data_IF_548124051715
#
_entry.id   IF_548124051715
#
_cell.length_a   1.000
_cell.length_b   1.000
_cell.length_c   1.000
_cell.angle_alpha   90.00
_cell.angle_beta   90.00
_cell.angle_gamma   90.00
#
_symmetry.space_group_name_H-M   'P 1'
#
loop_
_entity.id
_entity.type
_entity.pdbx_description
1 polymer ?
#
# COMPACT_ATOMS: atom_id res chain seq x y z
N UNK A 1 12.33 2.35 -53.81
CA UNK A 1 12.69 3.25 -55.01
C UNK A 1 11.39 3.50 -55.53
N UNK A 2 12.23 2.65 -57.05
CA UNK A 2 11.02 2.61 -58.49
C UNK A 2 9.82 1.65 -58.17
N UNK A 3 9.74 0.55 -57.06
CA UNK A 3 8.24 -0.06 -57.31
C UNK A 3 7.32 1.07 -55.96
N UNK A 4 7.80 1.76 -55.40
CA UNK A 4 6.76 2.85 -54.31
C UNK A 4 6.25 4.00 -55.26
N UNK A 5 7.19 4.46 -56.38
CA UNK A 5 7.00 5.40 -57.53
C UNK A 5 5.43 5.39 -58.35
N UNK A 6 6.01 3.69 -58.59
CA UNK A 6 4.63 3.00 -59.74
C UNK A 6 3.33 3.09 -59.56
N UNK A 7 3.40 2.40 -57.95
CA UNK A 7 2.17 2.37 -57.28
C UNK A 7 1.41 3.63 -57.10
N UNK A 8 2.11 4.59 -56.51
CA UNK A 8 1.93 6.06 -56.57
C UNK A 8 1.48 6.87 -57.71
N UNK A 9 1.88 6.83 -58.74
CA UNK A 9 1.51 7.16 -60.49
C UNK A 9 0.23 6.18 -60.60
N UNK A 10 -0.69 5.52 -59.92
CA UNK A 10 -1.60 4.56 -60.36
C UNK A 10 -2.65 5.52 -60.42
N UNK A 11 -2.36 5.93 -59.60
CA UNK A 11 -3.72 7.22 -58.61
C UNK A 11 -3.34 8.84 -59.06
N UNK A 12 -1.77 8.90 -59.84
CA UNK A 12 -2.18 10.17 -60.51
C UNK A 12 -2.72 10.28 -62.04
N UNK A 13 -3.27 11.44 -62.09
CA UNK A 13 -3.97 11.30 -63.39
C UNK A 13 -2.87 12.61 -64.06
N UNK A 14 -1.41 11.57 -64.69
CA UNK A 14 -0.56 12.06 -65.75
C UNK A 14 -1.45 11.93 -67.22
N UNK A 15 -1.36 12.88 -67.41
CA UNK A 15 -2.02 12.91 -68.95
C UNK A 15 -0.34 11.38 -70.14
N UNK A 16 -1.68 10.71 -70.41
CA UNK A 16 -1.09 9.51 -71.40
C UNK A 16 -0.42 8.35 -70.95
N UNK A 17 -0.46 8.10 -69.05
CA UNK A 17 -0.54 6.99 -68.75
C UNK A 17 -2.29 6.22 -68.45
N UNK A 18 -2.25 4.73 -68.85
CA UNK A 18 -3.86 4.62 -68.93
C UNK A 18 -3.82 3.84 -66.89
N UNK A 19 -4.56 4.60 -66.65
CA UNK A 19 -5.46 4.24 -65.51
C UNK A 19 -5.63 2.97 -64.79
N UNK A 20 -4.43 1.84 -64.18
CA UNK A 20 -4.66 0.38 -63.97
C UNK A 20 -6.25 0.15 -63.02
N UNK A 21 -7.18 -0.48 -63.40
CA UNK A 21 -7.86 -0.89 -62.87
C UNK A 21 -7.61 -1.95 -60.89
N UNK A 22 -8.64 -1.86 -60.47
CA UNK A 22 -8.07 -2.70 -59.09
C UNK A 22 -7.79 -4.44 -59.64
N UNK A 23 -8.21 -4.60 -60.26
CA UNK A 23 -8.51 -6.24 -60.83
C UNK A 23 -6.54 -6.30 -61.25
N UNK A 24 -6.57 -5.12 -61.90
CA UNK A 24 -4.74 -5.08 -62.69
C UNK A 24 -4.05 -4.78 -61.51
N UNK A 25 -3.83 -4.11 -61.01
CA UNK A 25 -3.04 -4.44 -59.57
C UNK A 25 -2.82 -5.20 -59.22
N UNK A 26 -4.42 -5.77 -58.38
CA UNK A 26 -4.04 -7.04 -57.80
C UNK A 26 -3.41 -8.37 -58.60
N UNK A 27 -3.55 -8.32 -60.04
CA UNK A 27 -2.68 -9.60 -60.51
C UNK A 27 -1.48 -9.19 -60.62
N UNK A 28 -0.99 -7.83 -60.66
CA UNK A 28 0.32 -7.52 -60.88
C UNK A 28 1.02 -8.03 -59.91
N UNK A 29 0.16 -7.47 -58.21
CA UNK A 29 1.06 -7.63 -56.86
C UNK A 29 1.25 -9.16 -56.86
N UNK A 30 0.25 -10.01 -57.23
CA UNK A 30 0.25 -11.62 -57.31
C UNK A 30 1.06 -12.26 -58.35
N UNK A 31 1.18 -11.74 -59.66
CA UNK A 31 2.50 -12.38 -60.79
C UNK A 31 3.71 -11.73 -59.97
N UNK A 32 3.76 -10.35 -59.65
CA UNK A 32 5.11 -10.57 -59.09
C UNK A 32 5.59 -10.74 -57.68
N UNK A 33 4.81 -11.86 -57.07
CA UNK A 33 4.93 -12.53 -55.72
C UNK A 33 5.36 -11.18 -54.29
N UNK A 34 4.62 -10.31 -54.61
CA UNK A 34 5.42 -9.68 -53.57
C UNK A 34 3.92 -8.87 -51.88
N UNK A 35 4.62 -8.92 -50.60
CA UNK A 35 3.92 -9.08 -50.12
C UNK A 35 4.00 -7.83 -49.57
N UNK A 36 2.46 -7.68 -48.87
CA UNK A 36 2.12 -5.95 -48.33
C UNK A 36 2.84 -5.58 -47.29
N UNK A 37 3.59 -6.24 -46.86
CA UNK A 37 5.03 -5.92 -45.54
C UNK A 37 6.44 -5.16 -46.36
N UNK A 38 6.12 -5.61 -47.83
CA UNK A 38 7.45 -4.88 -48.27
C UNK A 38 7.41 -3.72 -49.27
N UNK A 39 6.03 -3.41 -49.10
CA UNK A 39 5.09 -1.64 -50.15
C UNK A 39 5.29 -0.99 -48.74
N UNK A 40 4.52 -1.21 -47.97
CA UNK A 40 4.95 -0.36 -46.77
C UNK A 40 5.69 -0.55 -45.47
N UNK A 41 6.42 0.38 -44.95
CA UNK A 41 7.12 0.37 -44.12
C UNK A 41 6.51 1.12 -42.63
N UNK A 42 7.03 0.46 -41.72
CA UNK A 42 6.58 1.17 -40.56
C UNK A 42 6.10 2.37 -40.07
N UNK A 43 7.10 3.45 -41.14
CA UNK A 43 7.05 4.72 -41.27
C UNK A 43 6.27 5.16 -42.31
N UNK A 44 5.82 4.72 -43.65
CA UNK A 44 4.73 4.50 -44.41
C UNK A 44 3.51 4.84 -43.76
N UNK A 45 3.12 3.84 -42.74
CA UNK A 45 2.37 3.47 -42.09
C UNK A 45 1.76 4.27 -40.80
N UNK A 46 3.14 5.24 -40.35
CA UNK A 46 2.98 6.23 -39.21
C UNK A 46 2.72 7.77 -39.90
N UNK A 47 3.12 7.36 -41.49
CA UNK A 47 2.99 9.17 -41.90
C UNK A 47 1.31 8.87 -42.80
N UNK A 48 0.69 7.80 -42.81
CA UNK A 48 -0.75 7.83 -43.17
C UNK A 48 -1.41 8.57 -42.89
N UNK A 49 -2.57 8.97 -43.04
CA UNK A 49 -3.56 9.86 -42.48
C UNK A 49 -4.26 9.36 -41.69
N UNK A 50 -4.88 8.11 -42.08
CA UNK A 50 -5.78 7.40 -41.04
C UNK A 50 -5.34 6.95 -40.08
N UNK A 51 -4.16 6.07 -40.45
CA UNK A 51 -3.48 5.22 -38.91
C UNK A 51 -2.40 6.18 -38.91
N UNK A 52 -1.63 6.95 -39.58
CA UNK A 52 -0.99 7.30 -38.47
C UNK A 52 -1.46 8.15 -37.25
N UNK A 53 -3.52 8.87 -37.21
CA UNK A 53 -3.54 8.90 -36.19
C UNK A 53 -3.52 7.88 -34.70
N UNK A 54 -3.99 6.70 -35.30
CA UNK A 54 -4.07 5.39 -34.29
C UNK A 54 -2.96 5.61 -33.73
N UNK A 55 -1.70 5.55 -34.07
CA UNK A 55 -0.14 5.42 -33.48
C UNK A 55 -0.27 6.73 -31.99
N UNK A 56 -0.35 8.15 -33.13
CA UNK A 56 -0.51 8.84 -32.10
C UNK A 56 -1.35 8.57 -31.05
N UNK A 57 -2.48 8.42 -31.07
CA UNK A 57 -3.53 7.81 -29.80
C UNK A 57 -2.82 6.95 -28.77
N UNK A 58 -2.32 5.70 -29.57
CA UNK A 58 -1.87 5.13 -28.81
C UNK A 58 -0.94 5.43 -28.20
N UNK A 59 0.03 6.05 -28.68
CA UNK A 59 1.35 6.79 -27.61
C UNK A 59 0.60 7.70 -26.65
N UNK A 60 -0.10 8.01 -26.65
CA UNK A 60 -0.83 9.16 -25.88
C UNK A 60 -1.38 8.48 -24.77
N UNK A 61 -2.26 7.32 -25.05
CA UNK A 61 -3.04 6.39 -24.09
C UNK A 61 -1.96 5.80 -23.46
N UNK A 62 -0.70 5.18 -24.07
CA UNK A 62 0.33 5.16 -23.16
C UNK A 62 0.83 5.37 -21.93
N UNK A 63 0.57 7.27 -22.60
CA UNK A 63 1.20 8.04 -21.42
C UNK A 63 0.49 8.17 -20.29
N UNK A 64 -0.67 7.95 -21.01
CA UNK A 64 -1.83 8.03 -19.52
C UNK A 64 -2.04 7.04 -18.73
N UNK A 65 -1.95 5.83 -19.27
CA UNK A 65 -1.65 4.57 -18.47
C UNK A 65 -0.46 4.51 -17.87
N UNK A 66 0.45 4.99 -18.10
CA UNK A 66 2.09 4.66 -17.53
C UNK A 66 1.31 5.82 -15.93
N UNK A 67 1.03 7.30 -16.31
CA UNK A 67 0.98 7.88 -15.10
C UNK A 67 -0.32 7.32 -14.64
N UNK A 68 -1.28 6.64 -15.00
CA UNK A 68 -2.84 6.22 -14.08
C UNK A 68 -2.27 4.85 -13.14
N UNK A 69 -1.48 4.39 -13.66
CA UNK A 69 -0.67 3.11 -12.95
C UNK A 69 0.77 3.57 -11.79
N UNK A 70 1.43 4.97 -11.81
CA UNK A 70 1.51 5.74 -10.82
C UNK A 70 0.68 5.77 -9.78
N UNK A 71 -0.27 7.17 -10.17
CA UNK A 71 -1.52 7.30 -9.29
C UNK A 71 -1.71 6.40 -8.41
N UNK A 72 -2.22 5.36 -8.59
CA UNK A 72 -2.92 3.77 -8.14
C UNK A 72 -1.89 3.64 -7.28
N UNK A 73 -0.51 3.28 -7.46
CA UNK A 73 0.69 2.40 -6.83
C UNK A 73 0.24 3.84 -5.40
N UNK A 74 0.67 4.73 -5.92
CA UNK A 74 0.75 6.00 -4.36
C UNK A 74 -0.69 5.95 -3.89
N UNK A 75 -1.86 5.64 -4.26
CA UNK A 75 -2.76 5.75 -3.83
C UNK A 75 -3.19 4.34 -3.09
N UNK A 76 -2.66 3.39 -3.38
CA UNK A 76 -2.74 2.68 -2.65
C UNK A 76 -1.77 2.65 -1.69
N UNK A 77 -0.58 2.82 -1.60
CA UNK A 77 0.33 3.15 -0.13
C UNK A 77 -0.20 3.85 0.69
N UNK A 78 -1.25 5.40 0.29
CA UNK A 78 -1.95 6.80 1.22
C UNK A 78 -3.11 5.59 1.95
N UNK A 79 -3.66 4.98 0.90
CA UNK A 79 -4.82 3.99 1.89
C UNK A 79 -4.45 2.85 2.57
N UNK A 80 -3.40 2.18 2.57
CA UNK A 80 -2.70 1.32 3.41
C UNK A 80 -2.35 1.98 4.43
N UNK A 81 -1.50 2.93 4.00
CA UNK A 81 -1.07 3.64 5.38
C UNK A 81 -2.22 4.46 6.64
N UNK A 82 -3.35 4.83 5.61
CA UNK A 82 -4.65 5.66 6.13
C UNK A 82 -5.21 4.52 7.42
N UNK A 83 -5.22 3.01 6.79
CA UNK A 83 -5.74 1.83 7.07
C UNK A 83 -4.97 1.57 8.68
N UNK A 84 -3.84 1.95 8.66
CA UNK A 84 -3.03 1.65 9.34
C UNK A 84 -3.03 2.48 10.61
N UNK A 85 -3.10 3.63 10.57
CA UNK A 85 -3.27 4.75 10.94
C UNK A 85 -4.90 5.13 11.74
N UNK A 86 -5.52 4.29 11.19
CA UNK A 86 -6.83 3.95 12.20
C UNK A 86 -6.89 2.84 12.99
N UNK A 87 -6.39 1.91 12.45
CA UNK A 87 -6.20 0.46 13.50
C UNK A 87 -5.21 1.14 14.37
N UNK A 88 -3.83 1.76 14.41
CA UNK A 88 -3.10 2.38 15.74
C UNK A 88 -4.61 3.40 16.21
N UNK A 89 -5.28 3.57 16.09
CA UNK A 89 -6.07 5.17 16.66
C UNK A 89 -7.01 3.89 17.59
N UNK A 90 -7.51 3.26 17.02
CA UNK A 90 -9.22 2.15 17.32
C UNK A 90 -8.34 1.31 18.34
N UNK A 91 -6.81 1.12 17.95
CA UNK A 91 -6.37 -0.16 18.31
C UNK A 91 -6.56 -0.41 20.55
N UNK A 92 -5.95 1.02 21.05
CA UNK A 92 -6.32 0.94 22.30
C UNK A 92 -7.73 0.98 22.86
N UNK A 93 -8.67 1.42 22.31
CA UNK A 93 -10.32 1.54 22.54
C UNK A 93 -10.62 0.05 22.46
N UNK A 94 -10.21 -0.83 21.48
CA UNK A 94 -10.14 -2.31 20.87
C UNK A 94 -9.60 -2.90 22.73
N UNK A 95 -8.43 -2.84 22.55
CA UNK A 95 -7.64 -3.44 23.86
C UNK A 95 -8.55 -3.35 25.08
N UNK A 96 -9.20 -1.79 25.32
CA UNK A 96 -10.02 -1.96 26.60
C UNK A 96 -11.41 -2.47 26.39
N UNK A 97 -11.70 -2.81 25.20
CA UNK A 97 -12.98 -3.90 25.23
C UNK A 97 -12.96 -4.99 25.65
N UNK A 98 -11.68 -5.73 25.04
CA UNK A 98 -11.23 -7.22 25.53
C UNK A 98 -10.76 -7.32 26.84
N UNK A 99 -9.94 -6.42 27.75
CA UNK A 99 -9.81 -6.53 29.13
C UNK A 99 -11.18 -6.50 30.17
N UNK A 100 -11.88 -6.03 29.17
CA UNK A 100 -13.38 -5.74 30.27
C UNK A 100 -13.37 -6.07 31.59
N UNK A 101 -14.56 -6.76 32.75
CA UNK A 101 -14.46 -6.55 33.88
C UNK A 101 -13.47 -8.02 34.43
N UNK A 102 -12.98 -8.76 33.79
CA UNK A 102 -11.77 -10.26 33.93
C UNK A 102 -10.35 -9.36 34.50
N UNK A 103 -10.24 -8.11 34.00
CA UNK A 103 -9.11 -7.60 34.78
C UNK A 103 -9.04 -6.58 35.64
N UNK A 104 -7.94 -6.54 36.68
CA UNK A 104 -8.58 -5.50 38.00
C UNK A 104 -7.75 -4.32 37.40
N UNK A 105 -8.05 -3.10 38.17
CA UNK A 105 -7.68 -2.16 37.42
C UNK A 105 -6.09 -2.05 37.46
N UNK A 106 -5.34 -2.76 38.78
CA UNK A 106 -3.87 -2.69 38.38
C UNK A 106 -3.13 -3.45 37.51
N UNK A 107 -3.87 -4.46 36.55
CA UNK A 107 -3.62 -5.39 36.05
C UNK A 107 -3.84 -4.43 34.16
N UNK A 108 -5.03 -3.80 34.37
CA UNK A 108 -5.41 -2.82 32.84
C UNK A 108 -4.63 -1.77 32.84
N UNK A 109 -3.85 -0.95 34.21
CA UNK A 109 -2.78 -0.28 33.78
C UNK A 109 -1.08 -0.63 33.60
N UNK A 110 -1.18 -1.60 33.80
CA UNK A 110 -0.08 -1.99 33.68
C UNK A 110 0.21 -2.63 32.49
N UNK A 111 -0.63 -3.82 31.58
CA UNK A 111 -1.25 -3.53 30.41
C UNK A 111 -1.21 -2.32 29.70
N UNK A 112 -1.26 -1.33 29.77
CA UNK A 112 -1.98 -0.06 29.32
C UNK A 112 -0.29 0.89 28.85
N UNK A 113 0.42 0.83 30.13
CA UNK A 113 1.51 1.27 30.34
C UNK A 113 2.85 0.66 29.06
N UNK A 114 1.97 -0.66 28.52
CA UNK A 114 3.26 -1.69 27.68
C UNK A 114 2.43 -1.52 26.75
N UNK A 115 1.52 -1.20 26.19
CA UNK A 115 0.90 -1.29 24.87
C UNK A 115 1.35 -0.19 23.60
N UNK A 116 2.22 -0.63 23.05
CA UNK A 116 2.55 -0.40 21.84
C UNK A 116 1.92 -0.94 20.24
N UNK A 117 1.00 0.37 19.93
CA UNK A 117 0.10 -0.23 18.89
C UNK A 117 0.83 -0.46 17.23
N UNK A 118 1.77 0.95 17.51
CA UNK A 118 2.85 0.79 15.98
C UNK A 118 3.96 0.19 16.23
N UNK A 119 4.01 -0.47 17.39
CA UNK A 119 5.25 -2.03 17.36
C UNK A 119 4.64 -3.19 16.96
N UNK A 120 3.42 -3.35 16.93
CA UNK A 120 2.14 -4.54 16.76
C UNK A 120 2.57 -4.80 14.87
N UNK A 121 2.87 -5.88 14.87
CA UNK A 121 2.83 -6.06 13.11
C UNK A 121 1.03 -6.71 12.38
N UNK A 122 0.41 -6.79 13.56
CA UNK A 122 -1.00 -7.71 13.59
C UNK A 122 -2.03 -6.76 14.59
N UNK A 123 -2.88 -5.86 14.46
CA UNK A 123 -4.03 -5.75 15.30
C UNK A 123 -5.25 -6.08 15.49
N UNK A 124 -5.37 -7.16 14.98
CA UNK A 124 -6.07 -8.01 15.14
C UNK A 124 -6.53 -8.29 16.51
N UNK A 125 -7.90 -8.96 17.07
CA UNK A 125 -8.51 -8.93 18.06
C UNK A 125 -8.21 -10.74 18.90
N UNK A 126 -7.42 -11.27 17.47
CA UNK A 126 -6.55 -12.19 17.71
C UNK A 126 -5.65 -12.20 18.49
N UNK A 127 -4.29 -10.98 17.76
CA UNK A 127 -3.26 -10.83 18.68
C UNK A 127 -3.34 -10.09 19.63
N UNK A 128 -4.56 -9.07 19.45
CA UNK A 128 -4.60 -8.38 20.73
C UNK A 128 -4.94 -9.68 22.30
N UNK A 129 -5.61 -10.46 22.02
CA UNK A 129 -5.69 -11.24 22.78
C UNK A 129 -4.24 -12.44 23.42
N UNK A 130 -3.67 -11.93 22.02
CA UNK A 130 -2.21 -13.27 22.17
C UNK A 130 -1.89 -12.30 23.06
N UNK A 131 -1.24 -11.08 23.01
CA UNK A 131 -1.06 -10.07 23.70
C UNK A 131 -1.10 -10.02 25.05
N UNK A 132 -2.45 -9.64 25.08
CA UNK A 132 -3.14 -9.48 26.68
C UNK A 132 -2.97 -10.84 27.46
N UNK A 133 -2.86 -12.03 27.19
CA UNK A 133 -2.40 -13.15 27.76
C UNK A 133 -0.85 -13.30 28.12
N UNK A 134 -0.05 -12.99 27.50
CA UNK A 134 1.24 -12.67 27.41
C UNK A 134 1.30 -11.22 28.80
N UNK A 135 1.38 -10.42 28.82
CA UNK A 135 0.95 -9.43 29.50
C UNK A 135 0.32 -10.10 31.02
N UNK A 136 -0.82 -10.75 30.97
CA UNK A 136 -1.47 -11.05 32.49
C UNK A 136 0.03 -12.01 32.95
N UNK A 137 0.49 -12.62 32.40
CA UNK A 137 1.61 -13.69 32.83
C UNK A 137 2.60 -12.73 33.14
N UNK A 138 2.98 -11.95 32.54
CA UNK A 138 4.04 -11.27 33.12
C UNK A 138 4.16 -10.39 34.34
N UNK A 139 2.74 -9.91 34.06
CA UNK A 139 2.18 -9.28 35.83
C UNK A 139 2.07 -9.95 36.92
N UNK A 140 1.62 -11.40 36.70
CA UNK A 140 1.64 -12.42 37.60
C UNK A 140 2.93 -12.87 38.35
N UNK A 141 4.09 -12.52 37.23
CA UNK A 141 5.32 -13.11 37.18
C UNK A 141 6.08 -12.29 38.22
N UNK A 142 5.80 -10.91 37.72
CA UNK A 142 6.08 -9.48 38.54
C UNK A 142 5.99 -9.72 39.87
N UNK A 143 4.05 -9.36 40.23
CA UNK A 143 3.11 -9.59 41.23
C UNK A 143 4.44 -10.47 42.43
N UNK A 144 4.41 -11.64 41.92
CA UNK A 144 5.23 -12.78 42.73
C UNK A 144 7.08 -12.51 42.85
N UNK A 145 7.35 -11.84 42.06
CA UNK A 145 8.75 -11.29 42.56
C UNK A 145 8.72 -10.09 43.81
N UNK A 146 7.83 -9.37 43.37
CA UNK A 146 7.46 -7.95 44.19
C UNK A 146 6.76 -8.03 46.12
N UNK A 147 6.29 -9.82 46.19
CA UNK A 147 5.64 -9.83 47.25
C UNK A 147 4.30 -9.51 47.58
N UNK A 148 4.20 -9.20 46.03
CA UNK A 148 2.54 -8.50 46.35
C UNK A 148 1.32 -9.30 46.06
N UNK A 149 1.69 -10.66 46.98
CA UNK A 149 0.57 -11.62 47.47
C UNK A 149 -0.69 -11.01 47.86
N UNK A 150 -1.77 -10.60 47.66
CA UNK A 150 -2.59 -9.66 48.36
C UNK A 150 -2.87 -10.36 50.17
N UNK A 151 -2.08 -8.86 50.75
CA UNK A 151 -2.32 -8.94 51.99
C UNK A 151 -3.87 -7.92 51.79
N UNK A 152 -4.40 -8.79 52.12
CA UNK A 152 -5.70 -8.08 52.69
C UNK A 152 -5.83 -7.69 54.06
N UNK A 153 -5.41 -6.33 54.27
CA UNK A 153 -6.17 -5.69 55.60
C UNK A 153 -5.46 -5.76 56.56
N UNK A 154 -4.51 -4.94 56.96
CA UNK A 154 -4.24 -4.93 58.37
C UNK A 154 -3.82 -3.34 59.16
N UNK A 155 -4.47 -2.37 59.04
CA UNK A 155 -4.24 -0.50 59.48
C UNK A 155 -2.84 -0.77 60.53
N UNK A 156 -2.19 0.18 60.10
CA UNK A 156 -1.27 1.27 61.31
C UNK A 156 -0.15 2.03 60.46
N UNK A 157 -0.89 3.30 60.97
CA UNK A 157 0.06 4.61 61.38
C UNK A 157 1.34 4.08 61.67
N UNK A 158 2.71 5.18 60.83
CA UNK A 158 3.31 6.25 62.01
C UNK A 158 4.34 6.72 60.75
N UNK A 159 4.48 7.92 60.85
CA UNK A 159 5.27 9.64 60.96
C UNK A 159 6.77 9.28 60.70
N UNK A 160 7.25 10.17 59.93
CA UNK A 160 8.47 10.76 59.81
C UNK A 160 10.22 10.32 59.79
N UNK A 161 11.05 10.31 58.87
CA UNK A 161 11.69 11.88 58.49
C UNK A 161 12.52 11.76 57.55
N UNK A 162 13.32 12.90 57.16
CA UNK A 162 13.87 13.07 56.04
C UNK A 162 15.06 12.81 55.65
N UNK A 163 15.33 12.33 54.55
CA UNK A 163 17.37 12.12 53.88
C UNK A 163 16.25 12.22 52.34
N UNK A 164 17.41 12.62 51.60
CA UNK A 164 17.11 12.67 50.30
C UNK A 164 17.05 11.79 49.45
N UNK A 165 15.59 11.90 48.68
CA UNK A 165 14.72 10.85 47.92
C UNK A 165 15.40 10.28 46.34
N UNK A 166 16.26 9.38 46.42
CA UNK A 166 16.86 8.64 44.99
C UNK A 166 15.61 8.57 44.23
N UNK A 167 15.82 8.43 42.53
CA UNK A 167 14.76 8.55 41.60
C UNK A 167 13.48 7.68 41.80
N UNK A 168 14.24 6.29 42.32
CA UNK A 168 13.50 4.92 42.75
C UNK A 168 12.25 5.75 44.34
N UNK A 169 12.17 6.28 45.07
CA UNK A 169 11.55 6.97 45.60
C UNK A 169 10.64 7.69 45.22
N UNK A 170 11.13 8.66 44.47
CA UNK A 170 10.20 9.48 43.66
C UNK A 170 8.93 8.41 42.54
N UNK A 171 9.26 7.51 42.30
CA UNK A 171 9.02 6.75 41.79
C UNK A 171 7.81 5.75 42.34
N UNK A 172 8.33 5.67 43.96
CA UNK A 172 7.27 4.78 44.98
C UNK A 172 6.18 5.61 45.19
N UNK A 173 6.52 7.29 45.79
CA UNK A 173 5.71 8.44 45.99
C UNK A 173 4.79 8.33 45.01
N UNK A 174 4.96 8.40 43.60
CA UNK A 174 4.31 8.72 42.64
C UNK A 174 2.92 7.45 42.41
N UNK A 175 3.79 6.51 42.83
CA UNK A 175 2.31 5.13 43.26
C UNK A 175 2.05 5.00 44.30
N UNK A 176 2.20 6.16 45.06
CA UNK A 176 1.36 5.65 46.33
C UNK A 176 1.83 5.06 47.43
N UNK A 177 3.09 4.20 47.31
CA UNK A 177 3.98 3.03 48.26
C UNK A 177 4.12 3.77 49.54
N UNK A 178 4.67 4.62 49.48
CA UNK A 178 4.98 5.07 50.86
C UNK A 178 4.41 6.70 50.70
#
# INVERSE_FOLDING_TARGET
GALRLSTVQCFGKEEGKKIMTFEEIKKAIQDMNIHPSQLFNEDDIKNDRELGKVFTENAALKIEKDKHEKDYKKLKTESEEAIKKTEISEASARLDKLMGEDYTDKQKEFIKSRFNPSALEDLSEKKLGEHLEKERKAFADTAKLFGVADESGGDKDKEKTSEELTMEEEALKEMGVI
#
